data_IF_092393560699
#
_entry.id   IF_092393560699
#
_cell.length_a   1.000
_cell.length_b   1.000
_cell.length_c   1.000
_cell.angle_alpha   90.00
_cell.angle_beta   90.00
_cell.angle_gamma   90.00
#
_symmetry.space_group_name_H-M   'P 1'
#
loop_
_entity.id
_entity.type
_entity.pdbx_description
1 polymer ?
#
# COMPACT_ATOMS: atom_id res chain seq x y z
N UNK A 1 31.83 -1.77 13.22
CA UNK A 1 30.95 -2.14 13.70
C UNK A 1 29.72 -1.95 13.13
N UNK A 2 28.85 -3.22 12.59
CA UNK A 2 27.25 -2.82 12.69
C UNK A 2 26.39 -3.20 13.40
N UNK A 3 25.55 -1.72 13.37
CA UNK A 3 24.56 -1.61 14.67
C UNK A 3 23.58 -2.20 13.86
N UNK A 4 22.89 -3.13 14.41
CA UNK A 4 21.70 -3.69 14.03
C UNK A 4 21.02 -3.20 15.06
N UNK A 5 19.95 -1.29 14.48
CA UNK A 5 18.92 -0.57 14.74
C UNK A 5 17.62 -1.63 14.79
N UNK A 6 16.98 -2.08 15.95
CA UNK A 6 15.99 -2.69 16.40
C UNK A 6 14.88 -1.59 15.54
N UNK A 7 14.38 -1.96 14.49
CA UNK A 7 13.34 -0.94 13.61
C UNK A 7 12.27 -0.60 14.92
N UNK A 8 12.26 0.81 15.14
CA UNK A 8 11.13 1.27 15.28
C UNK A 8 10.08 0.80 15.37
N UNK A 9 8.87 -0.06 15.82
CA UNK A 9 7.60 -0.71 14.41
C UNK A 9 7.10 0.28 14.77
N UNK A 10 7.55 1.61 13.74
CA UNK A 10 6.29 3.19 13.34
C UNK A 10 4.65 2.23 12.95
N UNK A 11 4.01 2.83 14.21
CA UNK A 11 2.91 2.36 14.46
C UNK A 11 1.90 2.50 13.07
N UNK A 12 1.86 2.00 11.95
CA UNK A 12 0.86 2.68 10.75
C UNK A 12 -0.18 3.53 11.71
N UNK A 13 -0.70 4.41 10.95
CA UNK A 13 -1.95 5.49 11.08
C UNK A 13 -2.27 5.23 9.26
N UNK A 14 -3.65 4.58 9.15
CA UNK A 14 -4.51 4.50 8.56
C UNK A 14 -5.32 5.80 8.68
N UNK A 15 -5.36 6.17 7.17
CA UNK A 15 -5.35 5.19 5.65
C UNK A 15 -4.05 5.51 5.18
N UNK A 16 -3.25 4.29 4.26
CA UNK A 16 -1.59 4.27 3.39
C UNK A 16 -1.77 3.96 2.57
N UNK A 17 -1.38 4.35 1.80
CA UNK A 17 -1.12 4.38 0.09
C UNK A 17 0.11 3.40 -0.11
N UNK A 18 -0.13 2.54 -0.66
CA UNK A 18 0.65 1.65 -1.20
C UNK A 18 0.78 1.40 -2.67
N UNK A 19 1.88 1.13 -3.19
CA UNK A 19 1.94 0.96 -4.85
C UNK A 19 2.74 -0.37 -4.93
N UNK A 20 2.03 -1.24 -5.69
CA UNK A 20 2.52 -2.64 -6.40
C UNK A 20 4.06 -2.19 -7.14
N UNK A 21 4.90 -2.35 -7.02
CA UNK A 21 6.37 -1.92 -7.92
C UNK A 21 6.16 -3.10 -9.18
N UNK A 22 5.52 -4.27 -9.23
CA UNK A 22 5.42 -5.02 -10.39
C UNK A 22 4.69 -4.40 -11.47
N UNK A 23 3.36 -4.05 -11.00
CA UNK A 23 2.25 -3.91 -11.73
C UNK A 23 1.87 -2.32 -11.59
N UNK A 24 2.45 -1.63 -10.95
CA UNK A 24 2.34 -0.36 -10.54
C UNK A 24 0.86 0.05 -10.29
N UNK A 25 -0.51 -0.22 -9.78
CA UNK A 25 -1.37 0.07 -9.32
C UNK A 25 -1.01 0.84 -7.64
N UNK A 26 -2.18 1.52 -7.71
CA UNK A 26 -2.15 1.86 -5.62
C UNK A 26 -3.35 1.48 -5.48
N UNK A 27 -3.21 1.11 -4.42
CA UNK A 27 -4.00 0.63 -3.23
C UNK A 27 -3.96 2.06 -1.73
N UNK A 28 -5.43 2.51 -1.53
CA UNK A 28 -5.36 2.71 -0.35
C UNK A 28 -6.01 1.68 0.84
N UNK A 29 -5.38 1.70 2.14
CA UNK A 29 -5.36 0.77 3.19
C UNK A 29 -5.90 1.49 3.99
N UNK A 30 -7.07 0.51 4.90
CA UNK A 30 -8.15 1.17 5.83
C UNK A 30 -7.64 0.44 6.92
N UNK A 31 -6.83 -0.43 6.91
CA UNK A 31 -6.15 -1.29 7.78
C UNK A 31 -5.76 -2.92 7.10
N UNK A 32 -5.10 -3.66 7.67
CA UNK A 32 -3.62 -4.35 6.98
C UNK A 32 -3.48 -5.08 5.76
N UNK A 33 -5.12 -5.57 5.54
CA UNK A 33 -5.09 -5.92 4.15
C UNK A 33 -6.48 -5.59 3.68
N UNK A 34 -6.89 -4.27 4.08
CA UNK A 34 -8.33 -3.84 3.75
C UNK A 34 -7.96 -2.81 2.69
N UNK A 35 -8.13 -2.21 1.69
CA UNK A 35 -7.95 -1.52 0.96
C UNK A 35 -8.63 -1.28 -0.27
N UNK A 36 -8.86 -0.02 -0.86
CA UNK A 36 -9.47 0.01 -2.54
C UNK A 36 -8.43 0.29 -3.38
N UNK A 37 -8.78 -0.19 -4.75
CA UNK A 37 -7.29 0.57 -5.68
C UNK A 37 -7.91 1.74 -6.29
N UNK A 38 -7.27 2.94 -6.09
CA UNK A 38 -7.28 4.31 -6.32
C UNK A 38 -6.63 4.92 -7.50
N UNK A 39 -5.91 4.06 -8.52
CA UNK A 39 -5.16 4.37 -9.57
C UNK A 39 -4.42 2.96 -9.92
N UNK A 40 -4.64 2.81 -11.32
CA UNK A 40 -3.90 1.73 -12.09
C UNK A 40 -3.44 2.00 -13.25
N UNK A 41 -2.59 1.41 -14.22
CA UNK A 41 -1.97 1.27 -15.18
C UNK A 41 -3.01 0.62 -16.29
N UNK A 42 -2.49 0.85 -17.65
CA UNK A 42 -3.81 0.12 -18.30
C UNK A 42 -3.61 -1.20 -18.64
N UNK A 43 -2.65 -1.80 -18.26
CA UNK A 43 -2.25 -3.60 -17.94
C UNK A 43 -2.57 -4.40 -16.94
N UNK A 44 -3.36 -3.85 -15.91
CA UNK A 44 -3.93 -3.99 -14.79
C UNK A 44 -5.37 -4.67 -14.83
N UNK A 45 -5.28 -5.79 -13.71
CA UNK A 45 -6.64 -6.67 -13.83
C UNK A 45 -7.45 -6.39 -13.03
N UNK A 46 -6.89 -4.82 -12.05
CA UNK A 46 -8.10 -4.46 -11.43
C UNK A 46 -8.71 -3.23 -11.67
N UNK A 47 -10.01 -2.49 -11.17
CA UNK A 47 -10.49 -1.30 -11.63
C UNK A 47 -10.24 -0.61 -10.62
N UNK A 48 -10.26 0.93 -10.95
CA UNK A 48 -10.32 2.15 -10.24
C UNK A 48 -11.35 1.78 -9.23
N UNK A 49 -11.74 1.68 -7.83
CA UNK A 49 -12.73 1.43 -6.86
C UNK A 49 -12.79 -0.08 -6.50
N UNK A 50 -12.24 -0.87 -7.12
CA UNK A 50 -12.48 -2.56 -6.55
C UNK A 50 -11.79 -2.45 -5.44
N UNK A 51 -12.43 -3.16 -4.54
CA UNK A 51 -12.39 -3.07 -2.74
C UNK A 51 -11.79 -4.67 -2.61
N UNK A 52 -10.82 -5.36 -1.56
CA UNK A 52 -10.43 -6.43 -0.94
C UNK A 52 -10.17 -6.07 0.14
N UNK A 53 -10.91 -7.24 1.13
CA UNK A 53 -10.14 -7.34 2.25
C UNK A 53 -9.12 -8.28 2.59
N UNK A 54 -8.69 -9.19 1.61
CA UNK A 54 -7.47 -9.99 1.62
C UNK A 54 -6.36 -9.79 0.78
N UNK A 55 -5.93 -8.39 0.87
CA UNK A 55 -4.72 -7.54 0.35
C UNK A 55 -3.56 -9.10 1.00
N UNK A 56 -2.20 -8.82 0.19
CA UNK A 56 -1.20 -9.01 1.35
C UNK A 56 -0.98 -8.04 2.15
N UNK A 57 -0.66 -8.29 3.49
CA UNK A 57 -0.29 -7.01 4.56
C UNK A 57 0.58 -6.00 3.98
N UNK A 58 -0.28 -4.37 4.14
CA UNK A 58 0.51 -3.42 3.82
C UNK A 58 1.74 -2.89 3.94
N UNK A 59 2.02 -3.52 5.12
CA UNK A 59 3.76 -3.52 5.84
C UNK A 59 3.92 -4.47 5.29
N UNK A 60 3.86 -5.23 4.29
CA UNK A 60 5.12 -6.14 3.88
C UNK A 60 5.58 -5.26 2.82
N UNK A 61 6.96 -4.99 2.81
CA UNK A 61 7.52 -4.34 2.08
C UNK A 61 8.36 -4.81 0.27
N UNK A 62 8.10 -6.58 0.59
CA UNK A 62 8.70 -6.98 -0.62
C UNK A 62 7.03 -7.06 -1.99
N UNK A 63 6.09 -6.84 -0.98
CA UNK A 63 4.95 -6.97 -2.06
C UNK A 63 4.63 -4.95 -2.63
N UNK A 64 5.01 -4.13 -1.35
CA UNK A 64 4.07 -3.01 -1.59
C UNK A 64 5.56 -1.98 -1.18
N UNK A 65 5.42 -0.73 -2.05
CA UNK A 65 6.31 0.82 -2.30
C UNK A 65 5.28 1.66 -1.34
N UNK A 66 6.07 2.18 -0.44
CA UNK A 66 5.33 3.41 0.44
C UNK A 66 5.34 4.41 -0.24
N UNK A 67 3.83 4.96 -0.89
CA UNK A 67 3.73 6.16 -1.29
C UNK A 67 3.07 7.35 -0.95
N UNK A 68 3.46 8.50 -0.85
CA UNK A 68 2.27 9.90 -0.55
C UNK A 68 1.75 10.23 -1.27
N UNK A 69 0.00 10.36 -0.86
CA UNK A 69 -0.75 11.13 -1.61
C UNK A 69 -1.29 12.32 -0.71
N UNK A 70 -2.02 13.15 -1.71
CA UNK A 70 -2.52 13.98 -1.40
C UNK A 70 -4.07 14.57 -1.76
N UNK A 71 -4.87 14.11 -0.94
CA UNK A 71 -6.19 13.91 -0.75
C UNK A 71 -6.77 15.54 -1.12
N UNK A 72 -7.55 16.00 -2.01
CA UNK A 72 -7.97 16.98 -2.20
C UNK A 72 -9.66 17.17 -2.46
N UNK A 73 -10.62 18.40 -2.34
CA UNK A 73 -12.15 18.26 -2.14
C UNK A 73 -12.09 19.73 -2.23
#
# INVERSE_FOLDING_TARGET
MLEIVKSSSKRISYPVARRDPEYGFIVLFFSDSHGVVISTTEEDEYNIGDTSLRWVSCKNSDDWEPIEITISG
#
